data_IF_182685209354
#
_entry.id   IF_182685209354
#
_cell.length_a   1.000
_cell.length_b   1.000
_cell.length_c   1.000
_cell.angle_alpha   90.00
_cell.angle_beta   90.00
_cell.angle_gamma   90.00
#
_symmetry.space_group_name_H-M   'P 1'
#
loop_
_entity.id
_entity.type
_entity.pdbx_description
1 polymer ?
#
# COMPACT_ATOMS: atom_id res chain seq x y z
N UNK A 1 -30.76 1.43 15.26
CA UNK A 1 -29.90 0.33 14.48
C UNK A 1 -28.75 1.15 13.88
N UNK A 2 -27.89 0.07 13.32
CA UNK A 2 -26.36 0.90 12.85
C UNK A 2 -26.89 1.45 11.09
N UNK A 3 -26.10 2.18 10.64
CA UNK A 3 -25.73 2.47 9.47
C UNK A 3 -25.38 1.84 8.12
N UNK A 4 -25.42 1.80 7.14
CA UNK A 4 -25.00 1.84 6.25
C UNK A 4 -25.26 2.05 4.91
N UNK A 5 -24.03 2.31 4.09
CA UNK A 5 -24.23 2.52 2.59
C UNK A 5 -24.18 1.13 2.04
N UNK A 6 -25.13 1.56 0.90
CA UNK A 6 -25.39 0.31 0.24
C UNK A 6 -25.12 0.44 -1.16
N UNK A 7 -23.89 0.24 -1.19
CA UNK A 7 -22.76 0.31 -2.34
C UNK A 7 -22.16 -0.91 -2.30
N UNK A 8 -20.90 -0.90 -3.43
CA UNK A 8 -19.85 -1.17 -3.42
C UNK A 8 -18.72 -0.48 -2.55
N UNK A 9 -17.76 -1.48 -1.89
CA UNK A 9 -16.76 -0.85 -0.67
C UNK A 9 -16.42 0.19 -1.39
N UNK A 10 -16.01 1.39 -0.92
CA UNK A 10 -14.66 2.34 -1.56
C UNK A 10 -13.83 2.08 -0.79
N UNK A 11 -11.97 2.33 -1.34
CA UNK A 11 -10.89 2.40 -0.75
C UNK A 11 -10.06 3.76 -0.56
N UNK A 12 -9.81 3.82 0.34
CA UNK A 12 -9.37 5.19 0.32
C UNK A 12 -7.34 5.32 0.26
N UNK A 13 -7.12 5.68 -1.22
CA UNK A 13 -5.78 5.85 -2.06
C UNK A 13 -4.76 6.70 -1.42
N UNK A 14 -3.22 6.94 -1.28
CA UNK A 14 -3.02 7.62 -0.66
C UNK A 14 -2.89 9.37 -1.22
N UNK A 15 -2.78 10.07 -0.38
CA UNK A 15 -3.30 11.56 -1.03
C UNK A 15 -2.65 12.18 -1.98
N UNK A 16 -2.60 12.52 -3.26
CA UNK A 16 -1.59 12.53 -4.82
C UNK A 16 -1.53 14.28 -4.14
N UNK A 17 -2.23 15.09 -3.87
CA UNK A 17 -2.05 16.19 -3.45
C UNK A 17 -0.85 16.94 -2.14
N UNK A 18 -0.61 15.56 -1.71
CA UNK A 18 0.86 16.14 -0.65
C UNK A 18 2.11 15.62 -1.72
N UNK A 19 1.82 14.80 -2.11
CA UNK A 19 3.18 14.19 -2.72
C UNK A 19 3.05 13.79 -4.53
N UNK A 20 3.71 14.56 -5.16
CA UNK A 20 3.74 13.96 -6.67
C UNK A 20 4.82 12.79 -6.78
N UNK A 21 3.87 11.83 -7.17
CA UNK A 21 4.36 10.40 -7.41
C UNK A 21 5.47 10.69 -8.43
N UNK A 22 5.16 11.08 -9.77
CA UNK A 22 5.81 11.57 -10.82
C UNK A 22 7.68 11.64 -10.61
N UNK A 23 7.62 12.50 -9.34
CA UNK A 23 8.93 12.67 -8.76
C UNK A 23 9.49 12.13 -7.64
N UNK A 24 8.94 10.75 -7.48
CA UNK A 24 9.32 9.63 -6.82
C UNK A 24 10.06 8.32 -7.14
N UNK A 25 11.59 8.42 -7.10
CA UNK A 25 12.23 7.68 -7.70
C UNK A 25 12.15 5.44 -7.13
N UNK A 26 11.99 5.96 -5.83
CA UNK A 26 11.97 4.87 -4.58
C UNK A 26 10.75 4.55 -4.11
N UNK A 27 10.02 3.38 -3.87
CA UNK A 27 9.02 3.29 -2.65
C UNK A 27 9.69 1.85 -1.99
N UNK A 28 9.85 1.96 -0.75
CA UNK A 28 10.38 0.64 0.03
C UNK A 28 8.47 0.43 1.10
N UNK A 29 8.82 -1.53 0.50
CA UNK A 29 7.96 -1.85 0.96
C UNK A 29 7.63 -2.87 2.78
N UNK A 30 7.71 -2.48 3.43
CA UNK A 30 7.99 -2.74 4.79
C UNK A 30 7.13 -4.15 5.32
N UNK A 31 5.94 -4.51 4.58
CA UNK A 31 5.07 -5.78 5.04
C UNK A 31 4.16 -5.95 3.84
N UNK A 32 3.29 -7.29 3.54
CA UNK A 32 2.62 -7.16 2.20
C UNK A 32 1.66 -6.64 2.51
N UNK A 33 1.01 -6.09 3.97
CA UNK A 33 0.04 -4.60 3.72
C UNK A 33 -0.04 -3.38 3.16
N UNK A 34 0.89 -3.30 3.11
CA UNK A 34 1.53 -1.77 2.50
C UNK A 34 1.24 -1.78 1.16
N UNK A 35 1.13 -2.78 0.61
CA UNK A 35 1.23 -2.91 -0.68
C UNK A 35 -0.06 -2.70 -1.61
N UNK A 36 -0.92 -2.60 -0.63
CA UNK A 36 -2.31 -3.03 -1.16
C UNK A 36 -2.67 -1.35 -1.91
N UNK A 37 -1.97 -0.27 -1.74
CA UNK A 37 -2.13 1.06 -2.33
C UNK A 37 -0.94 1.13 -4.06
N UNK A 38 -0.37 0.34 -3.90
CA UNK A 38 0.39 0.29 -4.96
C UNK A 38 -0.13 0.05 -6.31
N UNK A 39 -1.17 -0.66 -6.90
CA UNK A 39 -1.83 -0.10 -7.86
C UNK A 39 -2.50 1.26 -8.09
N UNK A 40 -3.07 1.57 -7.00
CA UNK A 40 -3.67 2.93 -6.75
C UNK A 40 -1.94 4.17 -7.44
N UNK A 41 -0.80 3.84 -6.76
CA UNK A 41 0.24 4.67 -6.74
C UNK A 41 0.77 4.46 -8.43
N UNK A 42 1.34 3.40 -8.89
CA UNK A 42 1.63 3.02 -9.84
C UNK A 42 1.21 3.08 -11.29
N UNK A 43 -0.40 2.86 -11.17
CA UNK A 43 -1.11 3.12 -12.67
C UNK A 43 -2.07 4.61 -12.80
N UNK A 44 -1.94 5.39 -11.63
CA UNK A 44 -2.59 6.84 -11.50
C UNK A 44 -1.68 7.80 -11.45
N UNK A 45 -0.53 7.73 -10.80
CA UNK A 45 0.08 8.72 -10.54
C UNK A 45 1.48 9.18 -11.06
N UNK A 46 1.79 8.63 -12.00
CA UNK A 46 2.75 8.54 -13.14
C UNK A 46 4.11 8.50 -12.56
N UNK A 47 4.26 7.45 -11.45
CA UNK A 47 5.39 7.19 -10.76
C UNK A 47 6.33 6.10 -11.68
N UNK A 48 7.37 6.37 -11.86
CA UNK A 48 8.36 5.28 -12.63
C UNK A 48 9.64 4.87 -11.91
N UNK A 49 9.64 5.18 -10.73
CA UNK A 49 10.53 4.83 -9.86
C UNK A 49 10.68 3.04 -9.94
N UNK A 50 11.35 2.69 -9.24
CA UNK A 50 11.48 1.18 -8.05
C UNK A 50 10.87 1.05 -7.35
N UNK A 51 10.01 -0.05 -7.14
CA UNK A 51 9.91 -0.50 -5.73
C UNK A 51 10.43 -1.34 -5.33
N UNK A 52 11.12 -1.86 -3.67
CA UNK A 52 11.38 -3.25 -3.32
C UNK A 52 11.12 -3.14 -2.08
N UNK A 53 10.99 -4.61 -2.19
CA UNK A 53 10.07 -5.70 -0.91
C UNK A 53 11.26 -6.79 -0.40
N UNK A 54 11.02 -7.58 0.59
CA UNK A 54 11.62 -8.87 0.51
C UNK A 54 10.18 -9.59 -0.26
N UNK A 55 11.31 -10.93 -0.72
CA UNK A 55 10.61 -12.08 -1.40
C UNK A 55 9.38 -12.45 -0.89
N UNK A 56 9.23 -13.16 0.37
CA UNK A 56 8.24 -13.58 0.76
C UNK A 56 6.76 -12.30 1.24
N UNK A 57 7.60 -11.18 1.07
CA UNK A 57 6.16 -9.97 1.26
C UNK A 57 5.89 -9.63 -0.13
N UNK A 58 6.06 -9.69 -0.81
CA UNK A 58 6.28 -9.47 -2.21
C UNK A 58 5.04 -11.04 -3.02
N UNK A 59 5.68 -12.08 -2.62
CA UNK A 59 4.69 -13.54 -2.43
C UNK A 59 3.52 -13.01 -1.93
N UNK A 60 3.28 -12.96 -0.71
CA UNK A 60 2.18 -12.36 0.36
C UNK A 60 1.06 -11.69 -0.20
N UNK A 61 1.78 -10.50 -0.71
CA UNK A 61 1.65 -9.18 -1.22
C UNK A 61 0.56 -9.62 -2.47
N UNK A 62 1.01 -10.02 -3.37
CA UNK A 62 0.61 -10.62 -4.83
C UNK A 62 -0.68 -11.51 -4.28
N UNK A 63 -0.55 -12.75 -3.47
CA UNK A 63 -2.13 -13.16 -3.22
C UNK A 63 -3.22 -12.26 -2.71
N UNK A 64 -2.54 -11.63 -2.17
CA UNK A 64 -3.32 -10.79 -1.23
C UNK A 64 -4.35 -10.02 -1.76
N UNK A 65 -3.53 -8.74 -3.28
CA UNK A 65 -4.13 -7.98 -4.03
C UNK A 65 -4.48 -9.19 -5.08
N UNK A 66 -4.77 -10.06 -5.79
CA UNK A 66 -5.36 -10.85 -6.30
C UNK A 66 -6.82 -11.46 -6.06
N UNK A 67 -6.53 -11.91 -4.63
CA UNK A 67 -7.70 -12.87 -3.84
C UNK A 67 -8.17 -11.12 -3.46
N UNK A 68 -7.84 -10.05 -2.98
CA UNK A 68 -9.32 -8.47 -2.71
C UNK A 68 -10.07 -8.24 -3.97
N UNK A 69 -9.24 -8.08 -5.00
CA UNK A 69 -9.86 -8.16 -6.67
C UNK A 69 -11.25 -9.02 -6.75
N UNK A 70 -10.58 -10.12 -6.92
CA UNK A 70 -11.36 -11.67 -7.11
C UNK A 70 -12.65 -11.51 -6.21
N UNK A 71 -12.38 -11.18 -4.71
CA UNK A 71 -13.74 -10.96 -3.64
C UNK A 71 -14.91 -9.91 -4.15
N UNK A 72 -14.25 -9.29 -4.34
CA UNK A 72 -15.02 -7.69 -4.72
C UNK A 72 -15.78 -8.33 -6.19
N UNK A 73 -15.09 -8.40 -7.48
CA UNK A 73 -15.50 -8.79 -8.32
C UNK A 73 -16.68 -10.06 -8.20
N UNK A 74 -16.60 -10.91 -7.66
CA UNK A 74 -17.39 -12.19 -7.29
C UNK A 74 -18.87 -11.64 -6.92
N UNK A 75 -19.09 -10.43 -6.66
CA UNK A 75 -20.69 -9.31 -5.28
C UNK A 75 -20.28 -8.30 -5.94
N UNK A 76 -20.90 -8.69 -7.58
CA UNK A 76 -21.34 -7.49 -8.10
C UNK A 76 -22.42 -6.28 -7.68
N UNK A 77 -22.13 -5.53 -6.86
CA UNK A 77 -23.59 -4.38 -6.66
C UNK A 77 -23.75 -3.22 -7.64
N UNK A 78 -25.30 -4.06 -7.88
CA UNK A 78 -25.71 -2.83 -9.06
C UNK A 78 -25.98 -1.26 -8.40
N UNK A 79 -26.45 -1.52 -7.33
CA UNK A 79 -26.27 -0.12 -6.44
C UNK A 79 -25.10 1.11 -6.24
N UNK A 80 -24.66 1.87 -6.71
CA UNK A 80 -23.61 2.96 -6.49
C UNK A 80 -23.99 4.08 -5.97
N UNK A 81 -24.11 4.05 -4.60
CA UNK A 81 -24.57 4.81 -3.94
C UNK A 81 -23.12 6.23 -3.81
N UNK A 82 -23.57 7.24 -4.16
CA UNK A 82 -22.30 8.26 -3.97
C UNK A 82 -22.72 9.43 -3.81
N UNK A 83 -23.55 9.71 -3.13
CA UNK A 83 -24.46 11.27 -3.62
C UNK A 83 -24.67 11.68 -1.36
N UNK A 84 -24.21 10.57 -0.89
CA UNK A 84 -24.54 10.53 0.66
C UNK A 84 -23.16 11.33 1.01
N UNK A 85 -22.31 11.69 -0.23
CA UNK A 85 -20.65 12.01 0.47
C UNK A 85 -20.84 13.46 0.04
N UNK A 86 -22.05 13.83 -0.66
CA UNK A 86 -22.30 15.38 -0.04
C UNK A 86 -22.96 15.73 0.35
N UNK A 87 -24.15 14.98 1.13
CA UNK A 87 -24.83 15.21 2.76
C UNK A 87 -23.77 14.76 4.22
N UNK A 88 -22.97 14.51 4.00
CA UNK A 88 -22.15 14.47 5.29
C UNK A 88 -22.23 14.94 6.92
N UNK A 89 -22.62 16.27 6.37
CA UNK A 89 -23.18 17.33 7.61
C UNK A 89 -24.27 16.90 8.57
N UNK A 90 -25.21 16.65 7.21
CA UNK A 90 -26.35 16.06 8.25
C UNK A 90 -27.19 14.97 8.34
N UNK A 91 -25.99 13.45 8.25
CA UNK A 91 -25.93 12.34 7.94
C UNK A 91 -25.25 12.04 9.19
N UNK A 92 -26.39 11.03 10.24
CA UNK A 92 -25.86 10.34 11.56
C UNK A 92 -24.31 9.59 11.53
N UNK A 93 -23.82 9.51 12.81
CA UNK A 93 -22.32 8.97 13.19
C UNK A 93 -23.12 7.45 12.23
N UNK A 94 -21.65 6.91 12.31
CA UNK A 94 -20.41 7.48 11.93
C UNK A 94 -20.01 7.94 10.64
N UNK A 95 -20.93 7.98 9.55
CA UNK A 95 -20.88 8.77 8.11
C UNK A 95 -20.24 10.14 8.36
N UNK A 96 -21.53 11.13 9.03
CA UNK A 96 -20.97 12.63 9.31
C UNK A 96 -19.39 12.54 9.55
N UNK A 97 -18.69 11.76 10.40
CA UNK A 97 -17.03 11.57 10.74
C UNK A 97 -16.32 10.97 9.27
N UNK A 98 -17.00 10.79 8.24
CA UNK A 98 -16.03 9.80 7.46
C UNK A 98 -15.19 10.94 7.18
N UNK A 99 -14.08 10.78 7.24
CA UNK A 99 -12.78 11.48 6.50
C UNK A 99 -12.77 11.15 4.85
N UNK A 100 -12.90 12.26 4.71
CA UNK A 100 -12.90 12.64 2.89
C UNK A 100 -13.24 11.93 1.85
N UNK A 101 -14.69 11.49 2.13
CA UNK A 101 -15.41 9.96 1.34
C UNK A 101 -15.22 10.55 0.07
N UNK A 102 -14.84 12.00 -0.61
CA UNK A 102 -14.81 12.12 -2.10
C UNK A 102 -13.51 12.12 -2.73
N UNK A 103 -12.63 11.39 -2.09
CA UNK A 103 -11.11 10.86 -2.50
C UNK A 103 -10.96 9.25 -2.56
N UNK A 104 -12.41 8.63 -1.47
CA UNK A 104 -11.94 7.19 -1.53
C UNK A 104 -12.55 6.83 -3.26
N UNK A 105 -12.11 5.36 -4.38
CA UNK A 105 -12.35 5.19 -5.00
C UNK A 105 -12.24 3.82 -4.87
N UNK A 106 -13.04 3.13 -6.07
CA UNK A 106 -13.44 1.45 -6.40
C UNK A 106 -11.90 0.99 -6.34
N UNK A 107 -12.36 -0.35 -6.03
CA UNK A 107 -10.66 -1.00 -6.01
C UNK A 107 -10.37 -1.18 -7.32
N UNK A 108 -8.95 -1.32 -7.14
CA UNK A 108 -8.20 -1.62 -8.45
C UNK A 108 -8.89 -3.29 -9.66
N UNK A 109 -8.15 -2.82 -11.07
CA UNK A 109 -8.34 -4.58 -11.26
C UNK A 109 -7.11 -5.24 -11.38
N UNK A 110 -7.64 -6.65 -11.73
CA UNK A 110 -6.41 -7.55 -12.02
C UNK A 110 -5.07 -7.26 -12.76
N UNK A 111 -5.43 -6.18 -13.66
CA UNK A 111 -4.62 -5.92 -14.69
C UNK A 111 -3.71 -4.75 -14.30
N UNK A 112 -3.87 -4.01 -13.59
CA UNK A 112 -3.47 -2.80 -12.59
C UNK A 112 -2.54 -3.90 -11.41
N UNK A 113 -3.09 -4.67 -10.69
CA UNK A 113 -2.73 -5.40 -9.80
C UNK A 113 -1.18 -5.97 -11.00
N UNK A 114 -1.39 -6.66 -11.38
CA UNK A 114 -0.12 -7.45 -12.37
C UNK A 114 1.02 -6.09 -12.88
N UNK A 115 0.64 -5.32 -13.37
CA UNK A 115 1.53 -4.11 -13.68
C UNK A 115 2.27 -3.29 -12.42
N UNK A 116 1.27 -3.06 -11.18
CA UNK A 116 1.91 -2.62 -10.06
C UNK A 116 3.07 -3.83 -9.79
N UNK A 117 2.93 -5.17 -9.59
CA UNK A 117 3.47 -5.67 -8.98
C UNK A 117 5.15 -6.12 -9.93
N UNK A 118 4.99 -5.60 -11.07
CA UNK A 118 6.10 -5.72 -11.97
C UNK A 118 7.03 -4.72 -11.88
N UNK A 119 6.21 -3.32 -11.15
CA UNK A 119 7.70 -2.39 -10.90
C UNK A 119 8.56 -2.79 -9.35
N UNK A 120 8.14 -4.18 -8.93
CA UNK A 120 9.00 -4.39 -7.41
C UNK A 120 10.03 -5.65 -8.04
N UNK A 121 10.93 -4.95 -7.19
CA UNK A 121 12.08 -5.97 -7.10
C UNK A 121 12.73 -6.31 -5.99
N UNK A 122 12.64 -7.81 -6.08
CA UNK A 122 12.82 -8.37 -4.63
C UNK A 122 14.27 -8.28 -4.03
N UNK A 123 14.06 -8.24 -2.71
CA UNK A 123 15.43 -8.24 -2.10
C UNK A 123 15.98 -9.35 -1.05
N UNK A 124 16.50 -9.48 -0.61
CA UNK A 124 17.00 -9.86 0.40
C UNK A 124 17.43 -9.09 1.86
N UNK A 125 17.47 -10.10 2.93
CA UNK A 125 17.75 -9.47 4.49
C UNK A 125 18.80 -9.33 4.27
N UNK A 126 19.62 -8.06 5.09
CA UNK A 126 21.13 -7.70 5.19
C UNK A 126 21.51 -7.07 3.68
N UNK A 127 20.90 -7.01 2.60
CA UNK A 127 21.53 -7.16 1.19
C UNK A 127 22.00 -5.46 1.22
N UNK A 128 22.71 -4.90 0.87
CA UNK A 128 23.38 -3.88 0.64
C UNK A 128 22.50 -3.44 -1.10
N UNK A 129 22.11 -2.69 -1.07
CA UNK A 129 21.32 -1.96 -2.37
C UNK A 129 21.77 -0.68 -2.93
N UNK A 130 22.19 -0.41 -3.64
CA UNK A 130 22.62 0.97 -4.43
C UNK A 130 21.67 1.46 -5.02
N UNK A 131 21.09 2.97 -5.05
CA UNK A 131 20.19 3.33 -5.59
C UNK A 131 20.43 4.55 -5.84
N UNK A 132 20.96 4.84 -7.10
CA UNK A 132 21.34 5.16 -8.20
C UNK A 132 22.83 6.25 -7.84
N UNK A 133 24.19 5.33 -6.92
CA UNK A 133 25.05 6.16 -6.70
C UNK A 133 25.01 7.11 -5.45
N UNK A 134 23.54 7.25 -4.90
CA UNK A 134 23.30 8.32 -4.02
C UNK A 134 23.35 8.11 -2.87
N UNK A 135 22.30 6.44 -2.74
CA UNK A 135 21.83 6.21 -1.50
C UNK A 135 22.45 4.28 -1.12
N UNK A 136 22.61 4.19 -0.25
CA UNK A 136 22.22 2.38 0.38
C UNK A 136 21.14 2.51 1.18
N UNK A 137 20.61 0.94 0.62
CA UNK A 137 19.56 0.57 0.96
C UNK A 137 19.36 -0.52 1.35
N UNK A 138 19.11 -0.80 2.53
CA UNK A 138 18.91 -2.70 3.22
C UNK A 138 17.63 -2.58 4.16
N UNK A 139 17.11 -3.65 3.84
CA UNK A 139 15.69 -4.54 4.52
C UNK A 139 16.97 -5.12 5.37
N UNK A 140 16.12 -4.89 6.77
CA UNK A 140 16.39 -5.80 8.16
C UNK A 140 14.98 -6.60 8.82
N UNK A 141 15.06 -7.55 8.93
CA UNK A 141 13.50 -8.52 9.57
C UNK A 141 13.52 -7.73 10.78
N UNK A 142 12.15 -7.16 10.55
CA UNK A 142 11.27 -7.02 11.79
C UNK A 142 10.55 -7.84 12.92
N UNK A 143 10.54 -9.20 12.23
CA UNK A 143 10.19 -9.97 13.38
C UNK A 143 8.48 -10.09 13.76
N UNK A 144 8.01 -8.87 12.74
CA UNK A 144 6.05 -9.01 13.20
C UNK A 144 5.53 -10.09 12.31
N UNK A 145 5.98 -9.88 10.80
CA UNK A 145 5.27 -11.37 10.54
C UNK A 145 6.34 -11.09 9.55
N UNK A 146 5.71 -12.88 8.11
CA UNK A 146 6.74 -13.65 7.24
C UNK A 146 7.07 -12.29 6.27
N UNK A 147 8.73 -12.02 6.25
CA UNK A 147 8.69 -11.55 5.19
C UNK A 147 9.00 -9.86 5.49
N UNK A 148 8.39 -9.59 6.91
CA UNK A 148 8.30 -8.07 7.40
C UNK A 148 9.69 -7.14 7.24
N UNK A 149 9.94 -6.18 7.08
CA UNK A 149 11.40 -5.55 6.92
C UNK A 149 11.46 -3.97 7.65
N UNK A 150 12.40 -3.63 8.20
CA UNK A 150 12.66 -2.71 8.65
C UNK A 150 13.66 -1.85 7.69
N UNK A 151 13.76 -0.33 7.08
CA UNK A 151 14.66 -0.29 6.46
C UNK A 151 15.57 0.31 7.17
N UNK A 152 17.09 0.05 6.62
CA UNK A 152 18.15 1.15 7.05
C UNK A 152 18.48 1.54 5.59
N UNK A 153 18.62 3.33 5.82
CA UNK A 153 18.65 3.85 4.54
C UNK A 153 19.90 4.99 4.69
N UNK A 154 21.16 4.35 4.02
CA UNK A 154 22.46 5.19 4.20
C UNK A 154 22.86 5.76 3.46
N UNK A 155 23.02 6.75 3.73
CA UNK A 155 24.24 7.92 2.69
C UNK A 155 25.61 8.10 2.90
N UNK A 156 26.23 8.89 2.40
CA UNK A 156 27.55 9.24 2.55
C UNK A 156 28.27 9.98 4.20
N UNK A 157 26.72 10.54 4.25
CA UNK A 157 26.73 11.46 6.15
C UNK A 157 25.96 11.11 6.81
N UNK A 158 24.86 10.51 6.51
CA UNK A 158 23.47 10.50 7.50
C UNK A 158 22.75 8.84 6.93
N UNK A 159 23.14 7.74 8.39
CA UNK A 159 22.20 6.78 8.30
C UNK A 159 20.62 6.87 8.74
N UNK A 160 19.78 6.54 8.22
CA UNK A 160 18.25 6.37 8.39
C UNK A 160 17.61 4.99 8.82
N UNK A 161 17.11 4.89 10.06
CA UNK A 161 16.67 3.47 10.11
C UNK A 161 15.07 3.93 10.34
N UNK A 162 13.90 3.50 9.38
CA UNK A 162 12.65 3.10 9.20
C UNK A 162 12.47 2.04 9.77
N UNK A 163 11.40 2.36 11.25
CA UNK A 163 11.39 1.28 12.20
C UNK A 163 9.28 0.86 11.71
N UNK A 164 9.25 0.00 11.18
CA UNK A 164 7.66 -0.32 10.79
C UNK A 164 7.22 -1.34 11.77
N UNK A 165 6.14 -1.75 11.54
CA UNK A 165 5.39 -3.04 12.69
C UNK A 165 6.60 -4.03 13.36
N UNK A 166 6.78 -3.73 14.25
CA UNK A 166 8.26 -4.35 14.29
C UNK A 166 8.00 -5.44 15.78
N UNK A 167 8.26 -6.69 16.13
CA UNK A 167 8.58 -7.28 17.14
C UNK A 167 9.51 -8.57 17.44
N UNK A 168 9.80 -7.87 18.96
CA UNK A 168 11.18 -8.71 19.61
C UNK A 168 10.48 -10.35 20.12
N UNK A 169 9.11 -10.48 20.18
CA UNK A 169 8.80 -12.01 20.35
C UNK A 169 9.17 -13.09 19.10
N UNK A 170 9.87 -13.53 19.60
CA UNK A 170 10.44 -14.68 18.70
C UNK A 170 9.65 -15.58 19.15
N UNK A 171 8.18 -16.11 17.99
CA UNK A 171 7.39 -16.99 18.25
C UNK A 171 7.83 -18.03 17.05
N UNK A 172 8.84 -18.07 16.42
CA UNK A 172 8.97 -19.05 15.81
C UNK A 172 10.50 -19.44 16.10
N UNK A 173 11.26 -20.81 15.99
CA UNK A 173 12.57 -20.94 15.99
C UNK A 173 13.09 -20.90 14.64
#
# INVERSE_FOLDING_TARGET
GRVFVDSTPEFQPPQSRIIDFSSVDVILISNYLCMLALPFVTEETGFKGMVYATEPTMQIGRMFLEELVENIEQTPRASFASRWKEFLHILPQPLSNCHRPRTWKHIYNLTAVKKSLSHIRMVGYNQKLDVYGALTVMAVSSGYCLGSSNWVIDSGYEKIAYVSGSSTLTTHP
#
